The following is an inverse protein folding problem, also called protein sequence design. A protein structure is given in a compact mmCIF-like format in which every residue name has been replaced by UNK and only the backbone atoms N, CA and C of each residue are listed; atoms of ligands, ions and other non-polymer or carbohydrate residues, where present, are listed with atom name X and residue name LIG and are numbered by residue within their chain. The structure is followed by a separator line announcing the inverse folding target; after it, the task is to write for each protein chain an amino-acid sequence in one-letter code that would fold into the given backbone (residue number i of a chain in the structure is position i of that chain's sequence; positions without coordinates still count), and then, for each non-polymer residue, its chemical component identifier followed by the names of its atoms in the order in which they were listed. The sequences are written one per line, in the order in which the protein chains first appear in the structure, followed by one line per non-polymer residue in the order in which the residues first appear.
data_IF_149855684189
#
_entry.id   IF_149855684189
#
_cell.length_a   1.000
_cell.length_b   1.000
_cell.length_c   1.000
_cell.angle_alpha   90.00
_cell.angle_beta   90.00
_cell.angle_gamma   90.00
#
_symmetry.space_group_name_H-M   'P 1'
#
loop_
_entity.id
_entity.type
_entity.pdbx_description
1 polymer ?
#
# COMPACT_ATOMS: atom_id res chain seq x y z
N UNK A 1 18.98 -3.73 10.13
CA UNK A 1 19.62 -3.65 9.01
C UNK A 1 21.05 -4.24 9.43
N UNK A 2 21.78 -4.97 8.71
CA UNK A 2 23.21 -5.52 9.07
C UNK A 2 24.08 -4.38 8.41
N UNK A 3 25.52 -4.55 8.44
CA UNK A 3 26.61 -3.48 7.47
C UNK A 3 26.86 -3.82 5.94
N UNK A 4 26.04 -5.12 5.70
CA UNK A 4 25.78 -5.84 4.28
C UNK A 4 24.89 -5.00 3.80
N UNK A 5 23.89 -4.82 4.08
CA UNK A 5 22.56 -4.18 3.82
C UNK A 5 22.82 -2.58 3.65
N UNK A 6 23.53 -1.69 4.53
CA UNK A 6 24.14 -0.72 4.70
C UNK A 6 25.03 -0.14 3.18
N UNK A 7 25.56 -1.23 3.15
CA UNK A 7 26.83 -1.46 2.31
C UNK A 7 26.16 -1.39 0.81
N UNK A 8 25.36 -2.33 0.67
CA UNK A 8 24.72 -2.29 -0.83
C UNK A 8 23.49 -1.46 -0.92
N UNK A 9 23.06 -0.95 -0.40
CA UNK A 9 22.45 0.55 -0.34
C UNK A 9 23.13 1.43 -0.87
N UNK A 10 23.89 2.11 0.03
CA UNK A 10 25.12 2.89 -0.28
C UNK A 10 25.91 3.11 -1.39
N UNK A 11 25.87 2.12 -2.07
CA UNK A 11 26.45 1.59 -3.23
C UNK A 11 25.65 2.36 -4.75
N UNK A 12 24.19 2.20 -4.11
CA UNK A 12 23.17 2.98 -5.07
C UNK A 12 23.35 4.56 -5.19
N UNK A 13 24.46 5.31 -4.34
CA UNK A 13 24.61 6.51 -4.16
C UNK A 13 22.69 7.19 -3.86
N UNK A 14 22.43 6.28 -2.98
CA UNK A 14 20.26 7.31 -2.92
C UNK A 14 20.57 8.39 -2.19
N UNK A 15 21.47 8.78 -2.16
CA UNK A 15 21.53 10.28 -1.14
C UNK A 15 21.93 11.08 -1.71
N UNK A 16 21.40 12.59 -2.08
CA UNK A 16 21.81 13.76 -3.06
C UNK A 16 23.11 14.06 -2.09
N UNK A 17 24.27 14.02 -2.65
CA UNK A 17 25.35 15.44 -1.67
C UNK A 17 24.70 16.46 -1.12
N UNK A 18 25.30 17.18 -0.04
CA UNK A 18 25.22 18.37 0.61
C UNK A 18 24.15 19.49 -0.43
N UNK A 19 25.76 19.39 -1.55
CA UNK A 19 25.61 20.54 -2.36
C UNK A 19 24.25 20.10 -3.77
N UNK A 20 23.95 18.74 -3.75
CA UNK A 20 22.76 18.33 -4.24
C UNK A 20 21.68 18.94 -3.95
N UNK A 21 21.62 18.40 -2.35
CA UNK A 21 20.58 18.49 -1.90
C UNK A 21 19.96 20.15 -1.32
N UNK A 22 20.80 21.25 -1.36
CA UNK A 22 20.70 22.54 -1.35
C UNK A 22 20.13 23.06 -2.69
N UNK A 23 20.33 22.52 -4.13
CA UNK A 23 20.03 23.04 -5.15
C UNK A 23 18.55 22.41 -5.48
N UNK A 24 18.45 21.24 -4.52
CA UNK A 24 16.89 20.67 -4.55
C UNK A 24 15.45 21.55 -4.07
N UNK A 25 16.30 21.94 -2.83
CA UNK A 25 15.32 23.01 -1.79
C UNK A 25 15.58 24.64 -1.91
N UNK A 26 16.73 25.17 -2.94
CA UNK A 26 16.57 26.13 -3.20
C UNK A 26 15.26 27.08 -3.56
N UNK A 27 14.38 26.92 -4.12
CA UNK A 27 13.04 27.71 -3.97
C UNK A 27 12.15 27.80 -2.52
N UNK A 28 12.50 26.54 -1.42
CA UNK A 28 11.74 26.68 -0.63
C UNK A 28 12.17 27.58 0.18
N UNK A 29 11.20 28.10 1.20
CA UNK A 29 11.38 28.72 2.13
C UNK A 29 12.22 28.74 3.10
N UNK A 30 12.17 27.16 3.86
CA UNK A 30 13.36 26.80 5.10
C UNK A 30 14.45 26.16 4.42
N UNK A 31 14.81 26.53 3.21
CA UNK A 31 16.06 25.83 2.68
C UNK A 31 17.61 25.67 3.73
N UNK A 32 17.38 26.81 4.77
CA UNK A 32 18.76 26.60 5.64
C UNK A 32 18.38 25.54 6.19
N UNK A 33 16.86 25.69 6.87
CA UNK A 33 17.17 24.61 8.62
C UNK A 33 16.50 23.08 7.34
N UNK A 34 16.13 22.96 6.33
CA UNK A 34 15.99 21.64 5.60
C UNK A 34 17.44 21.36 5.03
N UNK A 35 18.43 22.30 4.94
CA UNK A 35 20.07 21.46 4.41
C UNK A 35 20.90 21.41 5.45
N UNK A 36 20.62 21.94 6.83
CA UNK A 36 21.20 21.29 8.15
C UNK A 36 20.29 20.17 8.53
N UNK A 37 19.54 20.18 8.26
CA UNK A 37 18.61 18.81 9.40
C UNK A 37 19.06 17.68 8.45
N UNK A 38 19.00 17.95 6.62
CA UNK A 38 19.87 16.91 6.02
C UNK A 38 21.09 16.32 6.30
N UNK A 39 22.10 17.40 6.54
CA UNK A 39 23.39 17.30 6.55
C UNK A 39 23.17 16.53 8.67
N UNK A 40 22.20 16.98 9.13
CA UNK A 40 22.58 15.59 10.76
C UNK A 40 22.19 14.68 10.46
N UNK A 41 21.04 14.42 9.48
CA UNK A 41 20.54 13.11 9.53
C UNK A 41 21.70 12.09 8.75
N UNK A 42 22.10 12.64 7.46
CA UNK A 42 22.94 11.78 6.68
C UNK A 42 24.15 12.04 7.97
N UNK A 43 24.76 13.10 8.21
CA UNK A 43 26.34 12.54 9.70
C UNK A 43 25.64 11.27 10.18
N UNK A 44 24.92 11.57 11.26
CA UNK A 44 24.59 10.16 11.84
C UNK A 44 24.04 8.82 10.76
N UNK A 45 23.23 8.93 9.79
CA UNK A 45 23.21 7.68 9.26
C UNK A 45 24.59 6.90 8.63
N UNK A 46 25.39 7.88 8.54
CA UNK A 46 27.23 7.38 7.88
C UNK A 46 27.64 6.79 9.34
N UNK A 47 27.19 7.24 10.34
CA UNK A 47 28.04 6.56 11.95
C UNK A 47 27.52 5.79 12.39
N UNK A 48 26.18 5.68 12.25
CA UNK A 48 25.25 4.94 13.33
C UNK A 48 24.52 4.18 12.32
N UNK A 49 24.58 3.68 10.97
CA UNK A 49 23.75 3.43 10.03
C UNK A 49 21.76 3.67 10.15
N UNK A 50 22.10 4.64 11.03
CA UNK A 50 19.89 4.77 11.39
C UNK A 50 20.31 6.46 11.77
N UNK A 51 19.10 7.12 11.46
CA UNK A 51 18.65 8.51 12.49
C UNK A 51 17.61 8.37 12.91
N UNK A 52 17.48 8.46 14.59
CA UNK A 52 16.53 8.39 15.65
C UNK A 52 15.95 9.72 15.17
N UNK A 53 14.98 9.83 14.78
CA UNK A 53 13.71 10.84 14.90
C UNK A 53 13.43 11.47 16.32
N UNK A 54 14.23 10.72 17.40
CA UNK A 54 13.75 11.64 18.73
C UNK A 54 15.13 12.20 18.80
N UNK A 55 16.32 12.43 18.44
CA UNK A 55 17.13 13.77 18.32
C UNK A 55 16.88 14.84 17.86
N UNK A 56 15.44 15.24 17.32
CA UNK A 56 14.48 16.39 16.88
C UNK A 56 13.79 16.91 18.43
N UNK A 57 14.16 15.98 19.46
CA UNK A 57 13.79 16.61 20.76
C UNK A 57 14.46 17.62 21.33
N UNK A 58 15.76 17.81 20.87
CA UNK A 58 16.67 18.83 21.68
C UNK A 58 16.85 19.90 20.33
N UNK A 59 15.75 19.86 19.10
CA UNK A 59 15.59 21.14 18.33
C UNK A 59 14.46 22.35 19.07
N UNK A 60 14.62 23.42 18.46
CA UNK A 60 14.14 24.99 18.77
C UNK A 60 12.86 24.01 18.35
N UNK A 61 12.13 23.58 18.23
CA UNK A 61 10.63 23.00 17.55
C UNK A 61 11.14 21.76 17.15
N UNK A 62 11.19 20.80 17.83
CA UNK A 62 10.67 19.27 17.88
C UNK A 62 10.10 18.78 17.05
N UNK A 63 8.67 19.41 16.71
CA UNK A 63 7.67 18.97 16.12
C UNK A 63 7.73 19.35 14.18
N UNK A 64 7.97 20.56 13.89
CA UNK A 64 8.35 21.14 13.08
C UNK A 64 9.44 20.40 11.96
N UNK A 65 10.29 20.36 13.27
CA UNK A 65 11.51 19.57 12.35
C UNK A 65 11.15 17.83 11.57
N UNK A 66 10.15 17.13 12.60
CA UNK A 66 9.78 15.99 12.31
C UNK A 66 8.47 16.04 11.32
N UNK A 67 7.94 17.17 11.27
CA UNK A 67 7.45 17.63 10.20
C UNK A 67 8.21 17.81 8.57
N UNK A 68 9.10 18.92 8.80
CA UNK A 68 10.39 18.74 7.64
C UNK A 68 10.72 17.45 7.16
N UNK A 69 10.95 16.90 8.21
CA UNK A 69 11.64 15.34 7.27
C UNK A 69 10.25 14.34 6.60
N UNK A 70 9.62 14.36 7.42
CA UNK A 70 8.35 13.73 6.55
C UNK A 70 7.57 14.57 4.95
N UNK A 71 7.57 15.60 5.02
CA UNK A 71 6.66 16.35 3.87
C UNK A 71 7.76 16.97 2.82
N UNK A 72 9.29 17.39 3.22
CA UNK A 72 10.06 18.33 2.56
C UNK A 72 11.28 17.52 2.35
N UNK A 73 12.11 17.08 3.36
CA UNK A 73 13.03 15.94 3.29
C UNK A 73 12.56 14.46 2.15
N UNK A 74 12.01 13.85 2.79
CA UNK A 74 11.59 12.44 2.00
C UNK A 74 10.52 12.80 0.59
N UNK A 75 10.10 13.72 0.06
CA UNK A 75 9.50 14.45 -0.88
C UNK A 75 10.95 14.26 -1.89
N UNK A 76 11.45 14.81 -1.74
CA UNK A 76 13.00 14.75 -2.29
C UNK A 76 14.11 13.88 -2.23
N UNK A 77 14.20 12.89 -0.88
CA UNK A 77 15.02 12.01 -1.63
C UNK A 77 13.94 11.15 -0.38
N UNK A 78 13.39 10.17 -1.20
CA UNK A 78 12.52 8.93 -0.36
C UNK A 78 13.33 8.00 0.20
N UNK A 79 14.53 7.17 -0.12
CA UNK A 79 15.36 6.80 0.34
C UNK A 79 15.69 6.65 1.75
N UNK A 80 15.73 7.70 1.97
CA UNK A 80 15.83 8.26 3.38
C UNK A 80 14.90 7.82 4.10
N UNK A 81 13.84 6.87 4.36
CA UNK A 81 12.78 6.45 4.50
C UNK A 81 13.14 5.24 5.14
N UNK A 82 14.21 4.36 4.62
CA UNK A 82 15.05 2.97 4.88
C UNK A 82 16.17 3.28 6.17
N UNK A 83 16.53 4.40 6.92
CA UNK A 83 17.18 4.88 7.58
C UNK A 83 16.62 5.35 8.86
N UNK A 84 15.32 6.00 8.98
CA UNK A 84 14.61 7.00 9.90
C UNK A 84 13.99 5.75 11.05
N UNK A 85 14.33 6.14 12.45
CA UNK A 85 13.49 5.65 13.62
C UNK A 85 12.68 6.22 13.91
N UNK A 86 11.40 5.87 14.67
CA UNK A 86 10.72 6.77 15.57
C UNK A 86 10.06 7.75 14.45
N UNK A 87 9.65 7.15 13.59
CA UNK A 87 8.81 8.13 12.48
C UNK A 87 7.53 7.61 12.27
N UNK A 88 6.73 8.29 11.62
CA UNK A 88 5.77 7.30 10.28
C UNK A 88 6.03 8.05 8.53
N UNK A 89 6.89 7.67 8.12
CA UNK A 89 7.12 8.35 6.79
C UNK A 89 6.11 7.98 5.86
N UNK A 90 5.67 8.93 5.18
CA UNK A 90 4.11 8.45 3.79
C UNK A 90 4.73 7.01 2.87
N UNK A 91 3.18 6.75 2.93
CA UNK A 91 3.57 5.58 2.51
C UNK A 91 4.19 5.47 0.58
N UNK A 92 4.25 6.34 -0.04
CA UNK A 92 4.87 6.55 -1.14
C UNK A 92 6.18 6.71 -0.95
N UNK A 93 6.67 7.44 -0.26
CA UNK A 93 8.30 7.13 0.43
C UNK A 93 8.95 6.09 0.29
N UNK A 94 8.28 5.23 1.51
CA UNK A 94 8.67 3.78 1.65
C UNK A 94 8.53 2.85 0.51
N UNK A 95 7.42 3.08 0.19
CA UNK A 95 7.51 2.32 -1.49
C UNK A 95 8.18 2.61 -2.39
N UNK A 96 8.74 4.13 -2.60
CA UNK A 96 9.86 3.95 -3.46
C UNK A 96 11.23 3.81 -2.84
N UNK A 97 11.63 3.77 -1.78
CA UNK A 97 12.73 3.35 -1.23
C UNK A 97 12.53 1.87 -1.50
N UNK A 98 11.97 1.65 -0.82
CA UNK A 98 11.57 -0.23 -1.12
C UNK A 98 12.30 -0.57 -2.26
N UNK A 99 11.51 0.18 -3.41
CA UNK A 99 11.73 -0.13 -4.73
C UNK A 99 13.30 -0.23 -5.35
N UNK A 100 14.04 0.86 -5.05
CA UNK A 100 15.02 1.30 -5.13
C UNK A 100 16.10 0.25 -4.44
N UNK A 101 15.77 -0.34 -3.46
CA UNK A 101 16.44 -1.35 -2.67
C UNK A 101 16.92 -2.90 -3.42
N UNK A 102 15.08 -2.91 -3.70
CA UNK A 102 14.62 -4.09 -4.62
C UNK A 102 15.55 -3.76 -5.86
N UNK A 103 15.33 -3.10 -6.70
CA UNK A 103 15.87 -2.77 -7.63
C UNK A 103 14.81 -3.62 -8.42
N UNK A 104 13.47 -3.20 -8.19
CA UNK A 104 12.11 -3.87 -8.97
C UNK A 104 11.22 -2.72 -8.79
N UNK A 105 10.19 -2.61 -9.77
CA UNK A 105 8.87 -1.89 -9.74
C UNK A 105 7.85 -2.89 -8.97
N UNK A 106 6.82 -2.11 -8.59
CA UNK A 106 5.77 -2.52 -7.61
C UNK A 106 4.98 -3.19 -8.71
N UNK A 107 4.43 -4.13 -8.68
CA UNK A 107 3.21 -4.79 -9.98
C UNK A 107 2.55 -6.21 -9.05
N UNK A 108 1.63 -6.61 -9.93
CA UNK A 108 0.96 -7.95 -9.34
C UNK A 108 1.44 -9.14 -8.62
N UNK A 109 3.00 -8.91 -9.82
CA UNK A 109 3.97 -10.38 -9.36
C UNK A 109 4.06 -10.31 -8.16
N UNK A 110 4.59 -9.20 -7.31
CA UNK A 110 5.82 -8.83 -6.02
C UNK A 110 4.75 -8.05 -5.64
N UNK A 111 3.85 -7.40 -5.38
CA UNK A 111 3.54 -6.67 -4.20
C UNK A 111 2.77 -7.28 -3.12
N UNK A 112 2.60 -8.71 -2.92
CA UNK A 112 2.71 -9.05 -1.47
C UNK A 112 4.19 -8.97 -1.29
N UNK A 113 5.23 -9.61 -1.42
CA UNK A 113 6.93 -9.42 -0.98
C UNK A 113 6.65 -7.63 -0.53
N UNK A 114 6.68 -6.90 -1.22
CA UNK A 114 6.57 -5.75 -1.37
C UNK A 114 5.99 -5.32 0.52
N UNK A 115 4.70 -5.87 0.45
CA UNK A 115 3.88 -5.42 1.51
C UNK A 115 4.14 -5.88 3.16
N UNK A 116 4.95 -7.49 2.76
CA UNK A 116 5.58 -8.49 3.83
C UNK A 116 6.94 -7.43 4.46
N UNK A 117 7.54 -6.86 3.24
CA UNK A 117 8.98 -6.45 3.57
C UNK A 117 8.77 -4.55 4.11
N UNK A 118 7.49 -4.09 3.70
CA UNK A 118 6.69 -2.89 4.50
C UNK A 118 6.48 -3.09 5.88
N UNK A 119 6.08 -4.24 5.40
CA UNK A 119 5.48 -4.50 7.55
C UNK A 119 6.40 -4.38 8.45
N UNK A 120 7.38 -5.39 7.87
CA UNK A 120 8.60 -5.95 8.77
C UNK A 120 9.32 -4.46 9.29
N UNK A 121 9.57 -3.60 8.13
CA UNK A 121 9.99 -2.32 8.60
C UNK A 121 9.25 -1.17 9.09
N UNK A 122 8.17 -1.51 9.12
CA UNK A 122 7.37 -0.57 9.97
C UNK A 122 7.42 -0.72 11.34
N UNK A 123 7.63 -2.29 11.41
CA UNK A 123 7.74 -2.93 12.88
C UNK A 123 9.39 -2.18 14.07
N UNK A 124 9.87 -3.12 12.82
CA UNK A 124 11.53 -2.51 13.04
C UNK A 124 11.89 -0.82 13.51
N UNK A 125 10.71 -0.43 12.76
CA UNK A 125 11.24 1.05 12.82
C UNK A 125 11.06 1.96 14.18
N UNK A 126 10.38 1.14 15.28
CA UNK A 126 10.27 1.66 16.66
C UNK A 126 11.58 1.22 17.37
N UNK A 127 12.28 1.89 17.90
CA UNK A 127 13.44 1.33 19.09
C UNK A 127 12.45 1.83 20.65
N UNK A 128 11.50 2.45 20.45
CA UNK A 128 10.76 2.88 21.85
C UNK A 128 9.39 1.95 21.38
N UNK A 129 8.71 2.04 22.78
CA UNK A 129 7.38 2.36 23.27
C UNK A 129 6.94 2.88 22.37
N UNK A 130 5.90 2.74 21.27
CA UNK A 130 5.26 4.12 20.64
C UNK A 130 4.16 4.59 21.89
N UNK A 131 4.24 6.42 21.68
CA UNK A 131 3.70 6.89 22.33
C UNK A 131 2.08 7.16 22.42
N UNK A 132 1.48 7.07 23.37
CA UNK A 132 -0.11 7.32 23.80
C UNK A 132 -0.71 8.20 23.80
N UNK A 133 0.39 9.62 24.00
CA UNK A 133 -0.31 10.97 24.60
C UNK A 133 -1.44 11.51 23.76
N UNK A 134 -2.42 12.61 24.26
CA UNK A 134 -3.52 12.71 23.83
C UNK A 134 -2.99 14.11 22.76
N UNK A 135 -3.45 13.76 21.38
CA UNK A 135 -3.43 14.21 20.46
C UNK A 135 -1.79 13.81 18.95
N UNK A 136 -1.08 12.54 20.35
CA UNK A 136 0.45 12.41 19.11
C UNK A 136 0.13 10.67 19.40
N UNK A 137 -0.94 9.75 19.17
CA UNK A 137 -0.75 8.34 19.07
C UNK A 137 -0.57 7.93 17.98
N UNK A 138 0.97 7.62 18.46
CA UNK A 138 1.88 6.57 17.60
C UNK A 138 1.44 5.78 17.10
N UNK A 139 1.06 4.67 17.88
CA UNK A 139 -0.18 3.09 17.41
C UNK A 139 -1.11 3.37 16.72
N UNK A 140 -1.77 4.43 16.43
CA UNK A 140 -3.09 4.77 15.84
C UNK A 140 -2.16 5.11 14.67
N UNK A 141 -1.56 5.94 14.51
CA UNK A 141 -0.51 6.38 13.51
C UNK A 141 -0.14 4.98 12.50
N UNK A 142 0.44 4.05 13.05
CA UNK A 142 0.69 3.08 12.36
C UNK A 142 -0.47 2.39 11.65
N UNK A 143 -1.44 2.11 12.27
CA UNK A 143 -2.65 1.20 11.70
C UNK A 143 -2.82 2.06 10.53
N UNK A 144 -3.10 3.26 10.10
CA UNK A 144 -3.59 4.43 9.06
C UNK A 144 -2.21 4.41 8.24
N UNK A 145 -1.02 4.27 8.86
CA UNK A 145 0.22 4.20 7.62
C UNK A 145 0.16 3.07 6.72
N UNK A 146 -0.10 1.41 7.59
CA UNK A 146 -0.40 0.52 7.24
C UNK A 146 -1.36 -0.01 5.95
N UNK A 147 -2.34 1.21 6.45
CA UNK A 147 -3.27 1.12 5.34
C UNK A 147 -3.13 1.93 3.89
N UNK A 148 -2.64 2.85 4.39
CA UNK A 148 -1.74 3.94 3.77
C UNK A 148 -0.97 3.33 2.75
N UNK A 149 0.14 2.14 3.17
CA UNK A 149 0.67 1.49 2.43
C UNK A 149 0.33 0.34 0.95
N UNK A 150 -1.02 -0.13 1.81
CA UNK A 150 -2.14 -1.10 0.94
C UNK A 150 -2.32 -0.65 -0.08
N UNK A 151 -2.69 0.89 0.17
CA UNK A 151 -3.39 1.66 -0.80
C UNK A 151 -2.45 2.06 -1.90
N UNK A 152 -0.81 1.96 -1.79
CA UNK A 152 -0.09 2.98 -2.38
C UNK A 152 0.10 1.88 -2.90
N UNK A 153 0.75 0.59 -2.57
CA UNK A 153 1.26 -0.80 -3.27
C UNK A 153 0.04 -0.99 -4.68
N UNK A 154 -1.53 -0.97 -4.35
CA UNK A 154 -1.97 -1.58 -5.43
C UNK A 154 -2.05 -0.24 -6.16
N UNK A 155 -2.07 0.96 -5.91
CA UNK A 155 -2.13 1.95 -7.17
C UNK A 155 -0.99 1.57 -7.84
N UNK A 156 0.10 1.48 -7.80
CA UNK A 156 1.42 1.46 -8.31
C UNK A 156 1.62 0.22 -8.87
N UNK A 157 0.64 -0.93 -8.34
CA UNK A 157 0.58 -2.14 -9.26
C UNK A 157 -0.25 -1.97 -10.61
N UNK A 158 -1.46 -1.28 -10.14
CA UNK A 158 -2.62 -1.21 -11.36
C UNK A 158 -2.13 -0.21 -12.63
N UNK A 159 -0.70 0.85 -12.11
CA UNK A 159 -0.09 2.16 -12.78
C UNK A 159 1.17 0.99 -13.97
N UNK A 160 1.37 -0.10 -13.23
CA UNK A 160 2.16 -1.39 -14.58
C UNK A 160 1.05 -1.91 -15.42
N UNK A 161 0.19 -1.77 -15.37
CA UNK A 161 -0.69 -2.57 -15.66
C UNK A 161 -1.27 -2.10 -16.89
N UNK A 162 -1.11 -0.97 -17.24
CA UNK A 162 -1.99 0.03 -18.11
C UNK A 162 -1.54 1.35 -18.11
N UNK A 163 -0.87 2.07 -19.49
CA UNK A 163 -0.51 3.33 -19.59
C UNK A 163 -1.89 3.79 -20.15
N UNK A 164 -3.40 2.77 -20.45
CA UNK A 164 -4.28 3.36 -21.00
C UNK A 164 -4.95 4.86 -20.39
N UNK A 165 -5.06 5.65 -20.37
CA UNK A 165 -6.41 6.33 -20.34
C UNK A 165 -7.74 5.82 -19.80
N UNK A 166 -7.89 4.66 -19.84
CA UNK A 166 -9.14 3.92 -19.74
C UNK A 166 -9.39 3.37 -17.93
N UNK A 167 -8.26 3.70 -17.52
CA UNK A 167 -8.26 3.24 -16.15
C UNK A 167 -7.36 4.73 -15.23
N UNK A 168 -7.94 5.03 -14.20
CA UNK A 168 -7.65 5.75 -13.75
C UNK A 168 -7.75 6.02 -12.08
N UNK A 169 -7.18 6.59 -11.07
CA UNK A 169 -7.50 6.86 -9.89
C UNK A 169 -8.84 7.78 -9.64
N UNK A 170 -9.36 7.51 -8.46
CA UNK A 170 -10.52 9.05 -8.41
C UNK A 170 -10.07 9.81 -7.50
N UNK A 171 -10.45 11.03 -7.13
CA UNK A 171 -9.24 11.80 -6.21
C UNK A 171 -10.15 12.94 -5.79
N UNK A 172 -11.33 13.03 -6.39
CA UNK A 172 -12.49 13.81 -5.52
C UNK A 172 -13.44 13.23 -4.72
N UNK A 173 -13.85 13.96 -3.65
CA UNK A 173 -14.93 13.08 -2.75
C UNK A 173 -15.66 12.83 -2.98
N UNK A 174 -16.75 13.41 -3.98
CA UNK A 174 -17.91 12.53 -4.65
C UNK A 174 -18.03 11.94 -5.40
N UNK A 175 -16.88 11.17 -5.90
CA UNK A 175 -16.48 10.12 -6.96
C UNK A 175 -15.55 9.33 -5.85
N UNK A 176 -15.25 9.42 -4.91
CA UNK A 176 -13.96 8.51 -3.91
C UNK A 176 -15.33 7.62 -3.58
N UNK A 177 -16.54 7.72 -3.02
CA UNK A 177 -17.36 6.80 -2.73
C UNK A 177 -17.64 5.62 -3.36
N UNK A 178 -17.25 5.54 -4.81
CA UNK A 178 -17.59 4.68 -5.24
C UNK A 178 -16.72 3.51 -5.29
N UNK A 179 -15.32 3.94 -5.42
CA UNK A 179 -14.15 3.29 -5.64
C UNK A 179 -12.71 4.16 -5.99
N UNK A 180 -11.49 3.39 -5.67
CA UNK A 180 -10.43 4.41 -5.95
C UNK A 180 -10.23 4.61 -7.04
N UNK A 181 -10.27 3.48 -8.24
CA UNK A 181 -9.91 3.32 -9.32
C UNK A 181 -11.29 3.16 -9.96
N UNK A 182 -11.38 3.57 -11.44
CA UNK A 182 -12.18 2.99 -12.08
C UNK A 182 -11.79 3.24 -13.63
N UNK A 183 -12.09 1.83 -14.39
CA UNK A 183 -11.98 1.15 -15.55
C UNK A 183 -13.19 1.61 -16.30
N UNK A 184 -12.76 2.07 -17.47
CA UNK A 184 -14.11 2.33 -18.32
C UNK A 184 -14.43 0.81 -19.46
N UNK A 185 -15.25 0.56 -18.85
CA UNK A 185 -15.99 -0.85 -19.70
C UNK A 185 -17.62 -0.48 -19.32
N UNK A 186 -18.59 -1.75 -20.13
CA UNK A 186 -19.91 -1.67 -21.19
C UNK A 186 -20.24 -2.68 -19.84
N UNK A 187 -21.53 -2.62 -19.44
CA UNK A 187 -22.46 -1.66 -19.38
C UNK A 187 -21.76 -0.44 -18.50
N UNK A 188 -21.74 -0.80 -17.10
CA UNK A 188 -21.35 -0.38 -16.43
C UNK A 188 -19.70 -0.15 -16.26
N UNK A 189 -18.92 0.81 -16.03
CA UNK A 189 -17.59 1.25 -15.57
C UNK A 189 -17.48 0.61 -14.84
N UNK A 190 -15.90 -0.39 -14.63
CA UNK A 190 -15.53 -1.16 -13.68
C UNK A 190 -15.06 -0.34 -12.67
N UNK A 191 -15.14 -0.63 -11.03
CA UNK A 191 -14.85 0.19 -9.99
C UNK A 191 -14.00 -0.31 -9.09
N UNK A 192 -12.54 -0.50 -8.72
CA UNK A 192 -12.15 -1.07 -8.08
C UNK A 192 -12.28 -0.16 -6.39
N UNK A 193 -12.49 -1.16 -5.49
CA UNK A 193 -12.46 -0.82 -3.78
C UNK A 193 -11.34 -1.56 -3.23
N UNK A 194 -10.84 -0.19 -3.29
CA UNK A 194 -9.18 -0.65 -2.57
C UNK A 194 -8.88 -0.54 -0.96
N UNK A 195 -9.43 -1.41 -0.12
CA UNK A 195 -9.25 -1.56 1.42
C UNK A 195 -8.00 -2.06 2.07
N UNK A 196 -7.51 -1.52 2.85
CA UNK A 196 -6.69 -1.76 4.22
C UNK A 196 -6.97 -3.35 4.78
N UNK A 197 -5.91 -4.26 5.25
CA UNK A 197 -6.15 -5.37 5.90
C UNK A 197 -7.30 -5.11 6.82
N UNK A 198 -7.49 -4.45 7.86
CA UNK A 198 -8.25 -4.55 8.98
C UNK A 198 -9.79 -3.87 8.56
N UNK A 199 -10.17 -3.64 7.31
CA UNK A 199 -11.42 -3.25 7.10
C UNK A 199 -13.03 -4.06 7.11
N UNK A 200 -12.86 -4.63 8.31
CA UNK A 200 -13.48 -5.33 8.59
C UNK A 200 -15.35 -5.24 7.96
N UNK A 201 -15.70 -4.19 8.25
CA UNK A 201 -17.45 -4.19 7.63
C UNK A 201 -17.46 -2.87 6.01
N UNK A 202 -16.06 -2.40 5.41
CA UNK A 202 -16.27 -1.46 4.79
C UNK A 202 -16.24 -1.52 3.11
N UNK A 203 -16.33 -3.20 3.04
CA UNK A 203 -16.30 -3.25 1.69
C UNK A 203 -18.10 -2.85 1.17
N UNK A 204 -19.10 -3.22 2.38
CA UNK A 204 -20.55 -2.69 1.98
C UNK A 204 -21.00 -1.40 1.92
N UNK A 205 -20.25 -0.26 1.75
CA UNK A 205 -20.60 1.48 1.28
C UNK A 205 -19.68 1.63 0.58
N UNK A 206 -19.17 1.09 -0.49
CA UNK A 206 -19.15 1.66 -1.75
C UNK A 206 -20.36 1.11 -2.86
N UNK A 207 -20.81 2.49 -3.85
CA UNK A 207 -21.99 2.14 -4.25
C UNK A 207 -23.11 1.28 -4.83
N UNK A 208 -24.17 1.20 -4.67
CA UNK A 208 -24.80 0.38 -4.69
C UNK A 208 -25.41 0.03 -6.28
N UNK A 209 -25.30 -0.52 -7.14
CA UNK A 209 -25.52 -0.63 -8.54
C UNK A 209 -24.44 -0.49 -9.19
N UNK A 210 -23.41 -0.46 -9.12
CA UNK A 210 -22.08 -0.67 -10.10
C UNK A 210 -21.69 -1.67 -10.22
N UNK A 211 -20.64 -2.31 -11.12
CA UNK A 211 -19.66 -3.20 -10.94
C UNK A 211 -18.58 -3.35 -10.30
N UNK A 212 -18.21 -4.10 -9.43
CA UNK A 212 -17.30 -3.28 -8.10
C UNK A 212 -16.18 -4.55 -8.16
N UNK A 213 -15.08 -4.26 -8.30
CA UNK A 213 -13.78 -5.09 -7.69
C UNK A 213 -13.89 -4.94 -6.08
N UNK A 214 -13.37 -5.78 -5.76
CA UNK A 214 -13.09 -5.67 -3.82
C UNK A 214 -11.31 -5.91 -3.96
N UNK A 215 -10.44 -5.28 -3.34
CA UNK A 215 -8.95 -5.29 -3.28
C UNK A 215 -8.45 -4.99 -1.92
N UNK A 216 -7.45 -6.22 -1.74
CA UNK A 216 -7.03 -5.45 -0.14
C UNK A 216 -5.94 -6.72 0.40
N UNK A 217 -5.23 -6.23 1.57
CA UNK A 217 -4.46 -7.12 2.06
C UNK A 217 -5.34 -7.22 3.32
N UNK A 218 -6.42 -8.60 2.76
CA UNK A 218 -7.49 -9.03 3.37
C UNK A 218 -6.76 -10.07 5.20
N UNK A 219 -6.73 -9.71 6.33
CA UNK A 219 -5.79 -10.80 7.22
C UNK A 219 -7.30 -11.58 7.66
N UNK A 220 -8.80 -11.76 7.83
CA UNK A 220 -9.71 -12.09 8.09
C UNK A 220 -10.54 -13.00 7.01
N UNK A 221 -9.57 -14.46 7.09
CA UNK A 221 -10.46 -15.24 6.15
C UNK A 221 -12.05 -15.45 6.21
N UNK A 222 -12.51 -15.38 7.39
CA UNK A 222 -14.19 -15.44 8.18
C UNK A 222 -14.54 -14.26 7.35
N UNK A 223 -14.52 -13.17 7.12
CA UNK A 223 -15.08 -12.80 6.31
C UNK A 223 -15.61 -12.82 5.25
N UNK A 224 -14.65 -13.83 4.67
CA UNK A 224 -15.47 -14.29 2.97
C UNK A 224 -16.04 -15.72 3.19
N UNK A 225 -15.85 -16.10 4.34
CA UNK A 225 -16.45 -17.39 4.49
C UNK A 225 -18.24 -17.75 4.97
N UNK A 226 -18.41 -16.58 5.61
CA UNK A 226 -19.94 -16.56 5.97
C UNK A 226 -21.11 -15.69 4.68
N UNK A 227 -22.14 -17.22 4.62
CA UNK A 227 -22.95 -16.75 3.65
C UNK A 227 -23.78 -15.34 3.62
N UNK A 228 -24.18 -14.79 4.55
CA UNK A 228 -24.36 -13.67 4.79
C UNK A 228 -24.04 -12.22 4.18
N UNK A 229 -22.32 -12.48 4.69
CA UNK A 229 -21.99 -11.38 4.34
C UNK A 229 -21.18 -11.67 2.60
N UNK A 230 -21.21 -12.82 2.12
CA UNK A 230 -21.18 -13.17 0.91
C UNK A 230 -22.24 -12.37 0.08
N UNK A 231 -23.17 -12.92 0.21
CA UNK A 231 -24.84 -12.63 -0.25
C UNK A 231 -24.79 -10.78 0.08
N UNK A 232 -24.23 -10.02 0.94
CA UNK A 232 -24.27 -8.83 0.67
C UNK A 232 -23.27 -8.12 0.09
N UNK A 233 -21.84 -8.82 -0.02
CA UNK A 233 -21.05 -8.39 -0.80
C UNK A 233 -21.64 -8.33 -2.71
N UNK A 234 -22.23 -9.81 -3.10
CA UNK A 234 -22.79 -9.82 -4.44
C UNK A 234 -23.85 -8.41 -4.69
N UNK A 235 -24.93 -8.06 -3.45
CA UNK A 235 -26.03 -7.27 -3.95
C UNK A 235 -25.42 -5.98 -3.81
N UNK A 236 -24.00 -5.52 -2.92
CA UNK A 236 -23.81 -4.15 -3.27
C UNK A 236 -23.20 -3.87 -4.35
N UNK A 237 -22.97 -5.44 -5.32
CA UNK A 237 -22.58 -5.15 -6.80
C UNK A 237 -20.81 -5.65 -6.83
N UNK A 238 -20.46 -6.43 -6.12
CA UNK A 238 -18.91 -7.23 -6.56
C UNK A 238 -19.33 -8.30 -7.20
N UNK A 239 -18.45 -8.00 -8.27
CA UNK A 239 -17.84 -9.03 -9.35
C UNK A 239 -17.44 -9.92 -8.45
N UNK A 240 -16.26 -9.77 -8.03
CA UNK A 240 -14.98 -10.21 -7.56
C UNK A 240 -14.13 -9.70 -6.54
N UNK A 241 -13.86 -10.55 -5.39
CA UNK A 241 -12.96 -10.00 -4.54
C UNK A 241 -11.81 -10.44 -4.56
N UNK A 242 -10.84 -10.16 -4.54
CA UNK A 242 -9.40 -10.40 -4.49
C UNK A 242 -8.39 -10.29 -3.47
N UNK A 243 -8.28 -11.44 -2.89
CA UNK A 243 -7.69 -12.07 -1.17
C UNK A 243 -6.19 -12.74 -1.78
N UNK A 244 -5.25 -12.14 -0.90
CA UNK A 244 -4.18 -11.96 -0.79
C UNK A 244 -3.81 -13.71 -1.12
N UNK A 245 -3.12 -14.40 -2.01
CA UNK A 245 -2.72 -15.56 -2.21
C UNK A 245 -1.32 -16.00 -1.57
N UNK A 246 -0.79 -14.92 -0.94
CA UNK A 246 0.09 -14.85 0.23
C UNK A 246 -0.01 -14.68 1.20
N UNK A 247 0.94 -14.79 2.63
CA UNK A 247 0.59 -14.38 3.91
C UNK A 247 0.77 -12.86 4.17
N UNK A 248 -0.32 -12.61 4.69
CA UNK A 248 -0.40 -11.45 5.38
C UNK A 248 -0.13 -11.26 6.31
N UNK A 249 -0.30 -11.91 7.33
CA UNK A 249 -0.11 -12.37 8.78
C UNK A 249 1.08 -13.02 9.46
N UNK A 250 1.77 -12.81 10.46
CA UNK A 250 3.04 -14.11 11.06
C UNK A 250 2.55 -15.55 10.80
N UNK A 251 1.13 -15.71 11.41
CA UNK A 251 0.41 -17.11 11.91
C UNK A 251 0.45 -17.37 9.89
N UNK A 252 -0.42 -16.63 9.25
CA UNK A 252 -0.34 -16.85 8.02
C UNK A 252 1.06 -17.61 7.42
N UNK A 253 1.87 -16.77 7.57
CA UNK A 253 3.45 -17.28 6.96
C UNK A 253 4.14 -18.21 7.53
N UNK A 254 4.00 -18.77 9.30
CA UNK A 254 4.38 -19.66 9.60
C UNK A 254 3.68 -21.24 9.49
N UNK A 255 2.53 -21.07 8.96
CA UNK A 255 1.26 -22.21 8.62
C UNK A 255 1.75 -22.17 7.21
N UNK A 256 2.57 -21.41 6.39
CA UNK A 256 2.67 -21.58 4.79
C UNK A 256 1.10 -21.24 4.13
N UNK A 257 0.40 -20.30 4.46
CA UNK A 257 -1.17 -20.57 3.93
C UNK A 257 -1.38 -18.59 3.70
N UNK A 258 -2.45 -18.55 2.95
CA UNK A 258 -2.96 -17.63 2.87
C UNK A 258 -4.03 -17.43 2.85
N UNK A 259 -5.44 -15.73 2.84
CA UNK A 259 -6.38 -15.66 3.47
C UNK A 259 -7.09 -16.49 2.10
N UNK A 260 -6.21 -16.12 0.48
CA UNK A 260 -7.37 -17.03 -0.16
C UNK A 260 -7.15 -18.53 -0.44
N UNK A 261 -6.39 -18.86 -0.01
CA UNK A 261 -5.71 -20.23 0.52
C UNK A 261 -7.05 -21.08 1.76
N UNK A 262 -6.89 -20.16 2.64
CA UNK A 262 -7.75 -20.75 4.02
C UNK A 262 -9.46 -20.16 3.44
N UNK A 263 -10.21 -19.35 2.36
CA UNK A 263 -10.89 -19.27 1.77
C UNK A 263 -11.88 -20.31 1.22
N UNK A 264 -10.35 -20.72 0.34
CA UNK A 264 -10.55 -21.76 -0.58
C UNK A 264 -10.76 -23.30 0.31
N UNK A 265 -9.70 -23.48 1.16
CA UNK A 265 -9.92 -24.87 1.97
C UNK A 265 -11.14 -24.90 3.10
N UNK A 266 -11.83 -23.58 3.25
CA UNK A 266 -13.49 -23.69 4.04
C UNK A 266 -14.59 -24.03 2.86
N UNK A 267 -14.37 -23.60 1.78
CA UNK A 267 -15.11 -24.24 1.31
C UNK A 267 -15.26 -25.85 0.58
N UNK A 268 -14.30 -26.42 0.50
CA UNK A 268 -13.85 -27.54 -0.19
C UNK A 268 -14.18 -28.58 1.35
N UNK A 269 -14.04 -28.11 1.70
CA UNK A 269 -14.26 -29.09 3.57
C UNK A 269 -15.48 -28.75 3.87
N UNK A 270 -16.51 -27.94 3.54
CA UNK A 270 -17.81 -27.77 4.34
C UNK A 270 -18.64 -28.52 3.25
N UNK A 271 -18.34 -28.53 2.09
CA UNK A 271 -19.01 -29.23 1.01
C UNK A 271 -19.75 -28.33 0.32
N UNK A 272 -19.51 -26.62 0.09
CA UNK A 272 -20.15 -26.30 -0.37
C UNK A 272 -19.51 -25.68 -1.52
N UNK A 273 -20.24 -25.55 -2.34
CA UNK A 273 -19.93 -24.67 -3.68
C UNK A 273 -18.86 -23.44 -3.58
N UNK A 274 -17.80 -22.88 -4.18
CA UNK A 274 -17.07 -21.62 -3.90
C UNK A 274 -18.31 -20.26 -4.33
N UNK A 275 -18.55 -19.36 -4.14
CA UNK A 275 -19.34 -17.84 -4.62
C UNK A 275 -18.88 -18.15 -5.85
N UNK A 276 -19.93 -17.92 -6.96
CA UNK A 276 -19.81 -17.51 -7.94
C UNK A 276 -20.51 -16.34 -7.93
N UNK A 277 -19.71 -14.92 -9.14
CA UNK A 277 -20.71 -13.94 -9.53
C UNK A 277 -21.66 -14.08 -10.40
N UNK A 278 -22.11 -13.06 -10.44
CA UNK A 278 -23.56 -12.92 -11.69
C UNK A 278 -23.12 -13.24 -12.89
N UNK A 279 -21.91 -13.57 -13.30
CA UNK A 279 -21.65 -13.85 -14.85
C UNK A 279 -20.95 -15.64 -14.83
N UNK A 280 -21.14 -15.83 -13.26
CA UNK A 280 -20.84 -17.77 -13.14
C UNK A 280 -19.61 -17.60 -13.08
N UNK A 281 -18.74 -16.66 -13.33
CA UNK A 281 -17.48 -16.90 -12.83
C UNK A 281 -17.14 -16.44 -11.16
N UNK A 282 -15.47 -17.09 -10.55
CA UNK A 282 -15.26 -17.22 -9.58
C UNK A 282 -15.07 -15.61 -8.85
N UNK A 283 -16.00 -15.97 -7.79
CA UNK A 283 -16.40 -14.57 -7.23
C UNK A 283 -15.01 -13.92 -5.98
N UNK A 284 -14.43 -15.07 -5.30
CA UNK A 284 -12.69 -15.03 -5.01
C UNK A 284 -12.02 -15.21 -5.68
N UNK A 285 -10.96 -14.29 -5.73
CA UNK A 285 -9.62 -14.72 -6.79
C UNK A 285 -8.46 -14.31 -6.12
N UNK A 286 -7.46 -14.70 -6.43
CA UNK A 286 -5.88 -14.75 -6.04
C UNK A 286 -5.24 -13.04 -6.57
N UNK A 287 -5.01 -12.50 -5.32
CA UNK A 287 -4.28 -11.30 -5.32
C UNK A 287 -3.70 -10.99 -6.91
N UNK A 288 -2.70 -11.64 -7.11
CA UNK A 288 -1.68 -11.84 -8.06
C UNK A 288 -2.40 -12.11 -9.53
N UNK A 289 -3.79 -12.55 -9.31
CA UNK A 289 -4.73 -12.72 -10.87
C UNK A 289 -5.04 -11.48 -11.29
N UNK A 290 -5.51 -10.12 -10.26
CA UNK A 290 -5.81 -9.20 -10.79
C UNK A 290 -5.33 -8.29 -11.61
N UNK A 291 -4.11 -8.28 -11.68
CA UNK A 291 -3.03 -7.77 -13.09
C UNK A 291 -3.70 -7.84 -14.34
N UNK A 292 -3.93 -9.36 -14.31
CA UNK A 292 -4.17 -10.00 -15.31
C UNK A 292 -5.02 -10.37 -16.03
N UNK A 293 -6.70 -9.97 -15.32
CA UNK A 293 -8.36 -9.83 -15.51
C UNK A 293 -7.92 -8.53 -16.07
N UNK A 294 -7.55 -7.26 -15.25
CA UNK A 294 -7.20 -6.01 -15.49
C UNK A 294 -6.91 -6.01 -17.37
N UNK A 295 -5.04 -6.42 -17.95
CA UNK A 295 -4.93 -6.19 -19.15
C UNK A 295 -5.96 -6.58 -20.04
N UNK A 296 -6.96 -8.57 -19.55
CA UNK A 296 -7.61 -8.69 -20.60
C UNK A 296 -9.28 -7.90 -20.96
N UNK A 297 -9.34 -7.91 -19.82
CA UNK A 297 -10.25 -6.22 -20.19
C UNK A 297 -9.54 -4.78 -21.32
N UNK A 298 -8.80 -4.28 -21.20
CA UNK A 298 -8.20 -3.82 -21.40
C UNK A 298 -7.64 -3.77 -23.61
N UNK A 299 -7.25 -5.17 -23.39
CA UNK A 299 -7.05 -5.69 -24.46
C UNK A 299 -8.39 -5.70 -25.92
N UNK A 300 -9.51 -5.37 -24.76
CA UNK A 300 -10.57 -5.49 -26.03
C UNK A 300 -10.64 -3.66 -26.07
N UNK A 301 -11.00 -3.36 -27.29
CA UNK A 301 -11.67 -1.88 -27.74
C UNK A 301 -12.55 -1.71 -26.64
N UNK A 302 -12.77 -0.51 -26.70
CA UNK A 302 -13.71 -0.12 -25.32
C UNK A 302 -15.38 -0.46 -25.77
N UNK A 303 -15.70 -0.54 -27.05
CA UNK A 303 -16.89 -0.70 -27.91
C UNK A 303 -17.49 -2.28 -27.53
N UNK A 304 -16.01 -2.92 -26.99
CA UNK A 304 -16.43 -4.57 -26.83
C UNK A 304 -16.33 -5.15 -25.29
N UNK A 305 -15.61 -3.89 -25.33
CA UNK A 305 -15.10 -4.39 -23.33
C UNK A 305 -16.31 -4.26 -22.06
N UNK A 306 -16.35 -5.20 -22.06
CA UNK A 306 -17.60 -5.86 -21.18
C UNK A 306 -17.43 -6.50 -19.77
N UNK A 307 -17.73 -5.34 -18.53
CA UNK A 307 -18.01 -6.74 -17.29
C UNK A 307 -18.70 -7.65 -17.07
N UNK A 308 -19.61 -7.74 -18.50
CA UNK A 308 -20.15 -9.31 -17.92
C UNK A 308 -19.14 -10.35 -18.13
N UNK A 309 -17.94 -9.88 -18.72
CA UNK A 309 -16.91 -10.95 -19.08
C UNK A 309 -15.88 -10.99 -17.99
N UNK A 310 -16.25 -10.27 -16.93
CA UNK A 310 -15.33 -10.38 -15.87
C UNK A 310 -15.42 -11.27 -14.98
#
# INVERSE_FOLDING_TARGET
MDRSQFDSISVLQPFPTQVQFVQLVDRLQDKVELSQLYLEICTEVSSDFFYDCDLCDGHSDPNLSRKRIKTKILAKVPQLALFLKNIHPGAAHQVEALSVLRREVVDFSNISDFKRDLRSRHEARWTRLQKEDQGNNEAQGGVSVLGSLSEELLKRAIETVSTSPDIFQTNQDDTKSYGDFVLMSLPNNLWFSVKSGYSRERLLASGFSNDLVGVGFFEEPSEFTSQYKVRNFKKAGFLAIYLPDVAVTEEQHNENTSTYAEVCAFYNQSGRAAPLNINGTGFFRPLSELGDDIKALLEQDLQRRSTLNF
#
